data_IF_495658314160
#
_entry.id   IF_495658314160
#
_cell.length_a   1.000
_cell.length_b   1.000
_cell.length_c   1.000
_cell.angle_alpha   90.00
_cell.angle_beta   90.00
_cell.angle_gamma   90.00
#
_symmetry.space_group_name_H-M   'P 1'
#
loop_
_entity.id
_entity.type
_entity.pdbx_description
1 polymer ?
#
# COMPACT_ATOMS: atom_id res chain seq x y z
N UNK A 1 -0.54 -16.50 4.04
CA UNK A 1 -0.61 -16.06 2.78
C UNK A 1 0.37 -14.04 2.85
N UNK A 2 1.49 -14.20 2.67
CA UNK A 2 2.13 -13.09 3.08
C UNK A 2 2.26 -12.42 1.54
N UNK A 3 1.84 -11.15 1.84
CA UNK A 3 1.86 -10.24 0.88
C UNK A 3 2.94 -10.26 -0.16
N UNK A 4 4.06 -10.71 -0.35
CA UNK A 4 4.98 -11.37 -1.24
C UNK A 4 4.98 -11.99 -2.27
N UNK A 5 4.58 -13.29 -1.48
CA UNK A 5 4.27 -14.44 -2.39
C UNK A 5 2.91 -13.89 -2.82
N UNK A 6 1.57 -12.76 -2.49
CA UNK A 6 0.69 -12.66 -3.17
C UNK A 6 1.18 -12.43 -4.72
N UNK A 7 2.28 -10.77 -4.40
CA UNK A 7 2.80 -10.21 -5.52
C UNK A 7 3.85 -11.12 -6.31
N UNK A 8 4.46 -12.16 -5.80
CA UNK A 8 5.13 -13.34 -6.57
C UNK A 8 4.08 -13.93 -7.51
N UNK A 9 3.41 -14.54 -7.37
CA UNK A 9 2.18 -15.11 -7.85
C UNK A 9 1.28 -14.50 -9.04
N UNK A 10 1.40 -13.21 -8.78
CA UNK A 10 0.87 -11.77 -9.65
C UNK A 10 1.53 -11.77 -10.82
N UNK A 11 3.00 -11.81 -10.41
CA UNK A 11 3.77 -11.29 -11.51
C UNK A 11 4.38 -12.64 -12.51
N UNK A 12 4.03 -13.80 -11.86
CA UNK A 12 4.00 -15.21 -12.12
C UNK A 12 3.00 -15.38 -13.49
N UNK A 13 1.97 -15.02 -13.25
CA UNK A 13 0.80 -15.09 -14.25
C UNK A 13 1.05 -13.76 -15.05
N UNK A 14 1.32 -12.79 -14.62
CA UNK A 14 1.35 -11.42 -15.60
C UNK A 14 2.65 -11.93 -16.53
N UNK A 15 4.05 -12.89 -16.18
CA UNK A 15 5.01 -13.23 -17.35
C UNK A 15 4.30 -13.99 -18.36
N UNK A 16 3.56 -15.09 -17.83
CA UNK A 16 2.70 -16.03 -18.75
C UNK A 16 1.78 -15.18 -19.63
N UNK A 17 1.00 -14.30 -19.17
CA UNK A 17 0.05 -13.70 -19.82
C UNK A 17 1.04 -12.87 -21.08
N UNK A 18 2.19 -12.63 -20.97
CA UNK A 18 2.91 -11.72 -21.85
C UNK A 18 3.76 -12.91 -22.95
N UNK A 19 3.96 -13.81 -22.41
CA UNK A 19 4.97 -14.79 -23.19
C UNK A 19 3.83 -15.94 -24.50
N UNK A 20 2.56 -16.31 -23.67
CA UNK A 20 1.47 -17.59 -23.51
C UNK A 20 -0.16 -16.46 -23.97
N UNK A 21 0.12 -15.72 -23.11
CA UNK A 21 -1.50 -15.69 -23.20
C UNK A 21 -1.50 -16.40 -21.80
N UNK A 22 -2.60 -16.15 -20.85
CA UNK A 22 -3.83 -16.39 -19.76
C UNK A 22 -4.85 -17.22 -20.50
N UNK A 23 -4.78 -18.34 -19.38
CA UNK A 23 -6.34 -19.17 -20.10
C UNK A 23 -7.49 -17.92 -18.60
N UNK A 24 -9.01 -18.71 -19.03
CA UNK A 24 -9.62 -18.18 -18.53
C UNK A 24 -9.47 -18.36 -16.82
N UNK A 25 -9.07 -19.68 -16.08
CA UNK A 25 -9.16 -19.45 -14.76
C UNK A 25 -8.27 -18.89 -14.15
N UNK A 26 -7.12 -18.59 -15.19
CA UNK A 26 -5.64 -17.88 -14.36
C UNK A 26 -6.04 -16.62 -14.36
N UNK A 27 -6.43 -16.23 -14.89
CA UNK A 27 -7.18 -14.63 -15.31
C UNK A 27 -8.22 -14.56 -14.13
N UNK A 28 -9.27 -15.46 -13.54
CA UNK A 28 -9.47 -15.46 -12.12
C UNK A 28 -9.05 -15.39 -11.21
N UNK A 29 -8.14 -16.62 -11.26
CA UNK A 29 -7.12 -16.43 -10.18
C UNK A 29 -6.28 -15.26 -10.19
N UNK A 30 -5.65 -14.49 -11.47
CA UNK A 30 -5.18 -13.45 -11.29
C UNK A 30 -6.15 -11.92 -10.55
N UNK A 31 -7.39 -12.16 -10.81
CA UNK A 31 -8.37 -10.93 -10.58
C UNK A 31 -8.51 -11.12 -8.99
N UNK A 32 -8.77 -11.96 -8.50
CA UNK A 32 -8.90 -12.84 -7.38
C UNK A 32 -7.21 -12.25 -6.25
N UNK A 33 -6.36 -13.10 -6.40
CA UNK A 33 -4.96 -12.26 -5.97
C UNK A 33 -4.93 -10.68 -5.94
N UNK A 34 -5.15 -9.94 -6.89
CA UNK A 34 -5.17 -8.75 -7.27
C UNK A 34 -6.10 -7.63 -6.22
N UNK A 35 -7.52 -8.62 -5.93
CA UNK A 35 -8.33 -8.00 -4.68
C UNK A 35 -7.77 -8.17 -3.55
N UNK A 36 -7.24 -9.32 -2.91
CA UNK A 36 -6.63 -9.51 -2.13
C UNK A 36 -5.44 -8.80 -1.57
N UNK A 37 -4.74 -8.12 -2.70
CA UNK A 37 -3.63 -7.03 -2.75
C UNK A 37 -4.15 -5.85 -2.16
N UNK A 38 -5.40 -5.59 -3.19
CA UNK A 38 -5.54 -4.21 -2.70
C UNK A 38 -6.19 -4.22 -1.16
N UNK A 39 -7.07 -4.85 -1.00
CA UNK A 39 -7.53 -4.80 0.14
C UNK A 39 -6.65 -5.00 1.55
N UNK A 40 -5.16 -5.46 1.58
CA UNK A 40 -4.25 -5.19 2.21
C UNK A 40 -3.89 -3.95 2.10
N UNK A 41 -3.33 -3.92 0.88
CA UNK A 41 -2.74 -2.01 1.01
C UNK A 41 -3.60 -1.37 1.39
N UNK A 42 -5.07 -0.77 1.19
CA UNK A 42 -6.35 0.06 1.60
C UNK A 42 -6.30 0.12 3.30
N UNK A 43 -5.95 -1.05 4.06
CA UNK A 43 -6.25 -1.48 4.72
C UNK A 43 -5.05 -0.98 5.92
N UNK A 44 -3.97 -1.19 5.08
CA UNK A 44 -2.41 -0.36 5.76
C UNK A 44 -2.19 0.90 5.21
N UNK A 45 -2.64 1.51 4.48
CA UNK A 45 -2.36 2.75 3.58
C UNK A 45 -3.68 3.81 4.93
N UNK A 46 -4.92 3.47 4.70
CA UNK A 46 -5.55 4.11 6.02
C UNK A 46 -4.79 3.74 7.58
N UNK A 47 -4.73 2.56 7.90
CA UNK A 47 -3.99 2.78 9.28
C UNK A 47 -2.50 3.72 9.43
N UNK A 48 -1.91 3.96 7.87
CA UNK A 48 -0.71 5.24 8.12
C UNK A 48 -1.60 6.72 8.25
N UNK A 49 -2.90 6.79 6.99
CA UNK A 49 -3.59 7.99 7.21
C UNK A 49 -3.95 8.07 8.92
N UNK A 50 -4.48 6.94 9.52
CA UNK A 50 -4.87 7.87 10.77
C UNK A 50 -3.40 7.85 11.36
N UNK A 51 -2.40 7.17 11.25
CA UNK A 51 -1.41 7.85 12.11
C UNK A 51 -0.70 8.89 11.99
N UNK A 52 -1.33 9.71 10.44
CA UNK A 52 -0.75 11.08 10.59
C UNK A 52 -1.85 11.84 11.71
N UNK A 53 -0.75 12.74 12.52
CA UNK A 53 -1.12 13.62 13.44
C UNK A 53 -0.86 14.71 12.87
N UNK A 54 -1.52 15.58 12.53
CA UNK A 54 -1.75 17.16 12.24
C UNK A 54 -1.10 17.74 13.25
N UNK A 55 0.56 17.34 13.06
CA UNK A 55 1.10 18.46 13.98
C UNK A 55 0.74 20.25 13.83
N UNK A 56 -0.23 20.56 14.58
CA UNK A 56 0.11 21.88 14.23
C UNK A 56 0.83 22.67 15.00
N UNK A 57 1.83 22.95 13.66
CA UNK A 57 3.05 23.92 14.21
C UNK A 57 2.65 25.33 14.60
N UNK A 58 2.42 25.24 16.20
CA UNK A 58 1.68 26.22 17.13
C UNK A 58 3.36 26.86 16.81
N UNK A 59 3.97 28.02 15.85
CA UNK A 59 5.11 28.61 15.92
C UNK A 59 4.40 30.05 16.80
N UNK A 60 3.78 29.39 17.99
CA UNK A 60 2.94 30.89 18.91
C UNK A 60 4.05 31.25 19.70
N UNK A 61 5.23 31.96 19.43
CA UNK A 61 5.65 32.67 20.36
C UNK A 61 5.89 32.32 22.07
N UNK A 62 7.36 32.13 22.51
CA UNK A 62 7.47 32.54 23.83
C UNK A 62 8.76 31.88 24.30
N UNK A 63 9.42 32.59 23.79
CA UNK A 63 11.30 32.47 24.11
C UNK A 63 11.54 33.31 25.11
N UNK A 64 12.25 33.24 26.66
CA UNK A 64 12.50 34.35 27.72
C UNK A 64 13.22 35.31 26.94
N UNK A 65 12.55 36.72 27.73
CA UNK A 65 13.47 37.73 26.90
C UNK A 65 15.28 37.65 27.52
N UNK A 66 15.60 37.77 26.58
CA UNK A 66 17.02 38.76 26.73
C UNK A 66 17.11 40.08 26.95
N UNK A 67 17.49 40.27 28.47
CA UNK A 67 17.65 41.71 28.91
C UNK A 67 18.78 42.35 29.21
N UNK A 68 19.26 42.89 28.16
CA UNK A 68 20.45 43.82 28.26
C UNK A 68 21.45 43.43 29.64
#
# INVERSE_FOLDING_TARGET
MDIDELVARINELARKQKDTGLTEDELAERSRLREIYLGNIRRNFRAQLESIEIVDEDNGKDGPGQTR
#
